data_IF_108216831864
#
_entry.id   IF_108216831864
#
_cell.length_a   1.000
_cell.length_b   1.000
_cell.length_c   1.000
_cell.angle_alpha   90.00
_cell.angle_beta   90.00
_cell.angle_gamma   90.00
#
_symmetry.space_group_name_H-M   'P 1'
#
loop_
_entity.id
_entity.type
_entity.pdbx_description
1 polymer ?
#
# COMPACT_ATOMS: atom_id res chain seq x y z
N UNK A 1 10.71 -2.69 8.28
CA UNK A 1 10.13 -2.00 7.03
C UNK A 1 9.64 -2.95 5.76
N UNK A 2 10.80 -3.99 5.78
CA UNK A 2 10.55 -5.14 4.73
C UNK A 2 9.18 -5.81 5.36
N UNK A 3 9.03 -6.36 6.80
CA UNK A 3 7.68 -7.35 7.03
C UNK A 3 6.76 -6.58 6.96
N UNK A 4 6.59 -5.44 7.06
CA UNK A 4 4.98 -4.36 6.64
C UNK A 4 4.86 -4.43 5.33
N UNK A 5 5.80 -4.47 4.17
CA UNK A 5 5.70 -4.21 2.98
C UNK A 5 5.48 -6.13 2.14
N UNK A 6 6.08 -6.97 3.58
CA UNK A 6 5.03 -8.48 2.73
C UNK A 6 4.50 -8.57 3.36
N UNK A 7 3.88 -8.19 4.59
CA UNK A 7 2.32 -7.90 4.59
C UNK A 7 1.49 -7.31 3.99
N UNK A 8 1.67 -6.09 3.67
CA UNK A 8 1.38 -5.56 2.64
C UNK A 8 0.38 -5.83 1.01
N UNK A 9 2.06 -6.90 0.75
CA UNK A 9 1.61 -7.58 -0.19
C UNK A 9 1.13 -8.90 -0.18
N UNK A 10 1.05 -9.67 1.00
CA UNK A 10 0.45 -10.82 1.24
C UNK A 10 -1.33 -10.50 1.19
N UNK A 11 -1.54 -9.30 1.72
CA UNK A 11 -2.96 -9.20 2.15
C UNK A 11 -3.25 -8.55 0.67
N UNK A 12 -2.90 -7.63 0.00
CA UNK A 12 -3.24 -7.31 -1.18
C UNK A 12 -3.41 -8.84 -2.51
N UNK A 13 -2.49 -9.80 -2.64
CA UNK A 13 -2.54 -11.09 -2.94
C UNK A 13 -3.64 -11.60 -2.49
N UNK A 14 -4.09 -12.19 -1.33
CA UNK A 14 -4.76 -12.90 -0.72
C UNK A 14 -6.34 -12.02 -0.92
N UNK A 15 -6.15 -10.70 -1.31
CA UNK A 15 -7.70 -10.01 -1.37
C UNK A 15 -8.22 -10.13 -3.27
N UNK A 16 -6.66 -10.08 -3.63
CA UNK A 16 -7.46 -10.28 -5.19
C UNK A 16 -7.88 -11.81 -5.11
N UNK A 17 -7.33 -12.99 -4.48
CA UNK A 17 -7.71 -13.92 -4.60
C UNK A 17 -9.16 -14.47 -3.81
N UNK A 18 -9.08 -14.00 -3.24
CA UNK A 18 -10.67 -14.05 -2.04
C UNK A 18 -11.86 -14.60 -2.89
N UNK A 19 -12.64 -15.58 -2.72
CA UNK A 19 -13.53 -15.87 -3.36
C UNK A 19 -14.73 -16.29 -2.00
N UNK A 20 -14.58 -16.00 -0.89
CA UNK A 20 -15.56 -16.10 0.50
C UNK A 20 -15.15 -15.21 1.61
N UNK A 21 -16.21 -14.27 2.38
CA UNK A 21 -16.10 -13.85 3.18
C UNK A 21 -14.62 -13.32 4.36
N UNK A 22 -14.58 -14.58 4.68
CA UNK A 22 -13.86 -14.99 5.51
C UNK A 22 -12.32 -14.64 4.95
N UNK A 23 -12.21 -14.90 3.38
CA UNK A 23 -10.80 -14.78 3.30
C UNK A 23 -10.60 -13.15 2.87
N UNK A 24 -11.26 -12.42 2.57
CA UNK A 24 -11.83 -11.15 2.32
C UNK A 24 -10.95 -10.25 3.64
N UNK A 25 -12.19 -11.12 4.82
CA UNK A 25 -11.77 -10.50 6.50
C UNK A 25 -10.09 -10.39 6.80
N UNK A 26 -10.10 -11.37 6.30
CA UNK A 26 -8.30 -12.24 6.53
C UNK A 26 -7.27 -11.26 5.58
N UNK A 27 -7.81 -10.96 4.73
CA UNK A 27 -7.07 -10.50 3.55
C UNK A 27 -7.01 -8.38 3.90
N UNK A 28 -8.25 -8.32 4.38
CA UNK A 28 -7.86 -6.71 5.14
C UNK A 28 -7.82 -6.55 6.63
N UNK A 29 -7.57 -7.51 7.31
CA UNK A 29 -6.84 -7.71 8.53
C UNK A 29 -5.64 -7.80 8.41
N UNK A 30 -4.70 -8.35 7.68
CA UNK A 30 -3.48 -8.47 7.30
C UNK A 30 -3.15 -6.63 6.49
N UNK A 31 -3.66 -6.76 5.44
CA UNK A 31 -3.52 -5.03 5.12
C UNK A 31 -3.85 -3.95 6.23
N UNK A 32 -4.51 -3.79 6.94
CA UNK A 32 -5.06 -2.95 7.82
C UNK A 32 -3.38 -3.09 9.39
N UNK A 33 -3.03 -4.37 9.47
CA UNK A 33 -2.11 -4.69 10.24
C UNK A 33 -0.75 -4.29 9.57
N UNK A 34 -0.35 -4.86 8.69
CA UNK A 34 1.00 -3.62 7.74
C UNK A 34 0.88 -2.25 7.88
N UNK A 35 -0.56 -1.74 7.71
CA UNK A 35 -0.52 0.09 7.54
C UNK A 35 -0.22 0.47 9.26
N UNK A 36 -0.88 -0.41 10.30
CA UNK A 36 -0.52 -0.28 11.80
C UNK A 36 0.57 -0.07 12.15
N UNK A 37 1.45 -0.64 11.64
CA UNK A 37 2.92 -1.12 11.83
C UNK A 37 3.67 -0.16 10.65
N UNK A 38 3.33 0.50 9.71
CA UNK A 38 4.05 1.27 9.11
C UNK A 38 4.37 2.59 9.37
N UNK A 39 3.18 2.87 10.25
CA UNK A 39 3.35 4.65 10.36
C UNK A 39 4.30 4.49 11.77
N UNK A 40 4.55 3.71 12.62
CA UNK A 40 5.57 3.97 13.48
C UNK A 40 6.77 3.90 13.11
N UNK A 41 6.98 3.18 11.94
CA UNK A 41 8.75 3.16 11.41
C UNK A 41 8.71 3.71 10.59
N UNK A 42 7.84 4.45 9.97
CA UNK A 42 7.81 5.29 9.23
C UNK A 42 8.56 7.07 9.78
N UNK A 43 8.24 6.99 10.72
CA UNK A 43 8.48 8.27 11.78
C UNK A 43 9.47 8.27 12.38
N UNK A 44 10.45 6.98 12.85
CA UNK A 44 11.62 6.43 12.96
C UNK A 44 12.44 6.81 12.07
N UNK A 45 12.33 6.14 10.62
CA UNK A 45 13.00 6.64 9.59
C UNK A 45 12.95 8.14 9.13
N UNK A 46 12.01 8.66 9.43
CA UNK A 46 12.36 10.43 8.62
C UNK A 46 13.05 10.95 9.82
N UNK A 47 13.29 10.95 10.96
CA UNK A 47 14.05 11.13 12.15
C UNK A 47 15.30 10.96 12.14
N UNK A 48 15.93 9.69 11.53
CA UNK A 48 17.19 9.55 11.25
C UNK A 48 17.40 10.13 9.59
N UNK A 49 17.03 10.52 8.83
CA UNK A 49 16.90 11.13 7.57
C UNK A 49 17.19 12.23 7.63
N UNK A 50 15.90 13.31 8.22
CA UNK A 50 15.70 14.81 7.81
C UNK A 50 16.19 15.48 9.08
N UNK A 51 17.08 16.59 9.08
CA UNK A 51 17.62 17.47 9.68
C UNK A 51 16.23 17.95 10.39
N UNK A 52 16.24 18.30 12.22
CA UNK A 52 15.21 19.21 12.56
C UNK A 52 14.37 20.26 11.75
N UNK A 53 15.11 20.81 11.11
CA UNK A 53 14.66 21.89 10.23
C UNK A 53 14.07 21.45 8.85
N UNK A 54 14.72 20.63 8.40
CA UNK A 54 13.61 19.91 7.17
C UNK A 54 12.38 19.36 7.54
N UNK A 55 12.54 18.82 8.81
CA UNK A 55 11.34 17.77 8.97
C UNK A 55 9.97 18.17 8.70
N UNK A 56 9.54 18.99 8.94
CA UNK A 56 8.73 19.75 8.36
C UNK A 56 8.11 19.37 6.71
N UNK A 57 9.35 20.06 5.93
CA UNK A 57 8.93 20.02 4.49
C UNK A 57 9.00 18.30 4.24
N UNK A 58 9.76 17.72 4.85
CA UNK A 58 10.16 16.14 4.37
C UNK A 58 8.28 15.07 4.94
N UNK A 59 7.60 15.93 5.89
CA UNK A 59 6.59 15.13 6.52
C UNK A 59 5.48 15.65 4.82
N UNK A 60 5.88 17.25 4.86
CA UNK A 60 4.78 17.72 3.56
C UNK A 60 5.10 17.06 2.38
N UNK A 61 6.12 16.55 1.79
CA UNK A 61 6.41 16.44 0.75
C UNK A 61 5.81 14.51 1.02
N UNK A 62 5.66 14.23 1.75
CA UNK A 62 5.45 12.51 2.15
C UNK A 62 3.94 12.27 2.02
N UNK A 63 3.31 13.57 2.89
CA UNK A 63 1.88 13.56 2.92
C UNK A 63 0.97 14.08 1.42
N UNK A 64 1.56 14.66 0.49
CA UNK A 64 1.64 14.82 -0.76
C UNK A 64 1.67 13.90 -1.87
N UNK A 65 2.58 13.31 -1.34
CA UNK A 65 3.14 11.97 -2.06
C UNK A 65 1.80 11.43 -2.02
N UNK A 66 1.60 10.98 -0.92
CA UNK A 66 0.34 9.43 -0.57
C UNK A 66 -1.28 10.47 -0.73
N UNK A 67 -1.62 11.32 -1.05
CA UNK A 67 -2.41 11.92 -1.50
C UNK A 67 -2.99 11.81 -2.80
N UNK A 68 -1.78 11.90 -3.54
CA UNK A 68 -1.55 11.76 -5.37
C UNK A 68 -1.86 10.26 -5.57
N UNK A 69 -0.90 9.79 -4.30
CA UNK A 69 -1.31 8.32 -4.34
C UNK A 69 -2.55 7.78 -4.62
N UNK A 70 -3.04 8.24 -3.40
CA UNK A 70 -4.91 7.96 -3.30
C UNK A 70 -5.64 8.20 -4.17
N UNK A 71 -5.21 9.76 -4.98
CA UNK A 71 -6.13 10.24 -5.97
C UNK A 71 -6.33 9.21 -7.13
N UNK A 72 -4.51 9.03 -7.50
CA UNK A 72 -4.94 8.11 -8.73
C UNK A 72 -5.24 6.56 -8.57
N UNK A 73 -5.18 5.98 -7.45
CA UNK A 73 -5.99 4.97 -7.25
C UNK A 73 -7.44 5.23 -7.33
N UNK A 74 -8.21 5.96 -6.81
CA UNK A 74 -9.15 6.05 -6.49
C UNK A 74 -10.11 6.65 -8.13
N UNK A 75 -9.21 7.07 -8.75
CA UNK A 75 -9.48 7.25 -10.28
C UNK A 75 -9.31 6.15 -11.17
N UNK A 76 -7.96 5.55 -10.94
CA UNK A 76 -8.18 4.26 -11.49
C UNK A 76 -9.45 3.07 -11.27
N UNK A 77 -9.56 3.25 -10.01
CA UNK A 77 -11.15 2.29 -9.88
C UNK A 77 -12.12 2.72 -10.04
N UNK A 78 -12.24 4.25 -10.45
CA UNK A 78 -13.53 4.60 -11.41
C UNK A 78 -13.16 4.17 -12.78
N UNK A 79 -12.59 4.43 -13.50
CA UNK A 79 -12.18 3.88 -14.44
C UNK A 79 -12.97 2.54 -15.13
N UNK A 80 -12.30 1.69 -14.36
CA UNK A 80 -12.34 0.06 -14.34
C UNK A 80 -13.54 -0.35 -13.92
N UNK A 81 -14.36 0.16 -12.64
CA UNK A 81 -15.69 -0.29 -12.42
C UNK A 81 -16.93 0.43 -13.40
N UNK A 82 -16.24 1.83 -14.34
CA UNK A 82 -17.33 2.27 -15.40
C UNK A 82 -16.61 1.41 -16.98
N UNK A 83 -16.02 0.58 -16.66
CA UNK A 83 -15.57 0.14 -18.29
C UNK A 83 -15.98 -1.27 -17.90
N UNK A 84 -16.52 -1.76 -17.22
CA UNK A 84 -17.81 -2.92 -17.44
C UNK A 84 -16.63 -4.40 -17.53
N UNK A 85 -15.62 -4.12 -17.78
CA UNK A 85 -14.81 -5.31 -18.71
C UNK A 85 -13.50 -6.21 -17.71
N UNK A 86 -13.20 -5.90 -16.51
CA UNK A 86 -12.68 -6.50 -15.47
C UNK A 86 -12.88 -6.29 -14.36
N UNK A 87 -14.19 -6.32 -13.55
CA UNK A 87 -14.38 -6.02 -12.47
C UNK A 87 -13.44 -5.43 -11.05
N UNK A 88 -13.80 -4.95 -10.31
CA UNK A 88 -12.91 -5.05 -9.16
C UNK A 88 -11.69 -5.63 -9.08
N UNK A 89 -11.56 -7.15 -9.16
CA UNK A 89 -10.22 -7.66 -8.70
C UNK A 89 -9.12 -7.05 -10.05
N UNK A 90 -9.52 -6.75 -11.23
CA UNK A 90 -8.51 -6.35 -11.96
C UNK A 90 -7.38 -5.16 -11.16
N UNK A 91 -8.47 -4.30 -10.51
CA UNK A 91 -7.54 -3.42 -9.70
C UNK A 91 -6.61 -3.71 -8.89
N UNK A 92 -7.27 -4.59 -7.77
CA UNK A 92 -6.13 -5.39 -6.83
C UNK A 92 -5.07 -5.78 -7.41
N UNK A 93 -4.91 -6.51 -8.60
CA UNK A 93 -3.95 -7.22 -9.15
C UNK A 93 -3.03 -6.34 -9.69
N UNK A 94 -3.55 -5.64 -10.08
CA UNK A 94 -2.51 -4.06 -10.90
C UNK A 94 -1.74 -3.73 -9.51
N UNK A 95 -2.46 -3.63 -8.07
CA UNK A 95 -2.10 -3.10 -6.89
C UNK A 95 -0.90 -3.89 -5.93
N UNK A 96 -1.39 -5.13 -6.79
CA UNK A 96 -0.23 -6.44 -6.23
C UNK A 96 0.64 -6.33 -6.80
N UNK A 97 0.74 -6.27 -8.41
CA UNK A 97 1.95 -5.68 -9.14
C UNK A 97 3.12 -4.76 -8.81
N UNK A 98 2.61 -4.03 -7.88
CA UNK A 98 3.34 -2.76 -7.67
C UNK A 98 3.88 -2.97 -6.37
N UNK A 99 3.10 -4.03 -5.19
CA UNK A 99 3.67 -3.93 -3.85
C UNK A 99 4.56 -4.88 -4.36
N UNK A 100 4.60 -6.08 -4.77
CA UNK A 100 5.57 -7.19 -4.66
C UNK A 100 6.56 -6.79 -5.33
N UNK A 101 7.03 -6.03 -6.06
CA UNK A 101 8.28 -6.31 -7.10
C UNK A 101 8.82 -4.72 -5.64
N UNK A 102 8.21 -4.42 -5.24
CA UNK A 102 8.64 -3.59 -4.07
C UNK A 102 9.10 -4.27 -2.77
N UNK A 103 8.20 -4.99 -2.78
CA UNK A 103 8.48 -5.80 -1.25
C UNK A 103 10.06 -6.46 -1.88
N UNK A 104 9.72 -7.29 -2.52
CA UNK A 104 11.23 -7.73 -3.52
C UNK A 104 12.62 -7.39 -3.13
N UNK A 105 12.23 -5.89 -3.89
CA UNK A 105 13.72 -4.95 -3.64
C UNK A 105 14.07 -4.95 -2.15
N UNK A 106 13.10 -4.52 -1.65
CA UNK A 106 13.44 -4.38 -0.02
C UNK A 106 13.61 -5.64 0.72
N UNK A 107 13.35 -6.47 0.41
CA UNK A 107 13.55 -7.95 0.91
C UNK A 107 15.00 -8.32 0.96
N UNK A 108 15.50 -8.08 -0.45
CA UNK A 108 16.69 -8.31 -1.38
C UNK A 108 17.98 -6.76 -0.72
N UNK A 109 17.89 -5.91 -0.16
CA UNK A 109 18.70 -5.04 0.28
C UNK A 109 19.17 -4.90 1.45
#
# INVERSE_FOLDING_TARGET
MTLGLLLAALGTIGFSLAENQMQVSLAVFVMFLAQAAGWPSMIRLVAVWATPVQAGRVWGILSTSSRVGVLLVTWGLAEYVAADSVGWRGLVRMMALVTLPLAAVYALL
#
